data_IF_998791013023
#
_entry.id   IF_998791013023
#
_cell.length_a   1.000
_cell.length_b   1.000
_cell.length_c   1.000
_cell.angle_alpha   90.00
_cell.angle_beta   90.00
_cell.angle_gamma   90.00
#
_symmetry.space_group_name_H-M   'P 1'
#
loop_
_entity.id
_entity.type
_entity.pdbx_description
1 polymer ?
#
# COMPACT_ATOMS: atom_id res chain seq x y z
N UNK A 1 -35.24 -7.28 63.35
CA UNK A 1 -35.04 -7.46 62.37
C UNK A 1 -34.01 -7.20 62.13
N UNK A 2 -34.15 -7.20 61.06
CA UNK A 2 -33.68 -7.00 59.84
C UNK A 2 -33.07 -7.86 59.44
N UNK A 3 -33.24 -7.99 59.04
CA UNK A 3 -32.66 -8.29 57.34
C UNK A 3 -32.19 -8.17 57.13
N UNK A 4 -32.11 -8.36 56.15
CA UNK A 4 -31.56 -8.14 55.22
C UNK A 4 -30.77 -8.45 54.47
N UNK A 5 -30.54 -8.62 53.84
CA UNK A 5 -30.15 -8.35 53.75
C UNK A 5 -29.47 -8.57 52.53
N UNK A 6 -29.88 -8.73 51.90
CA UNK A 6 -29.35 -8.89 51.27
C UNK A 6 -28.94 -9.20 49.96
N UNK A 7 -28.97 -8.84 49.89
CA UNK A 7 -28.57 -9.02 48.63
C UNK A 7 -27.74 -8.90 47.52
N UNK A 8 -27.50 -9.01 47.34
CA UNK A 8 -27.27 -9.35 46.62
C UNK A 8 -26.63 -9.10 45.27
N UNK A 9 -26.22 -9.33 45.03
CA UNK A 9 -26.25 -9.51 44.16
C UNK A 9 -25.81 -9.64 43.26
N UNK A 10 -25.46 -9.73 42.82
CA UNK A 10 -24.98 -10.18 41.70
C UNK A 10 -24.54 -9.90 40.90
N UNK A 11 -24.12 -10.25 39.99
CA UNK A 11 -23.89 -9.78 39.54
C UNK A 11 -23.65 -9.45 38.63
N UNK A 12 -23.69 -9.89 38.13
CA UNK A 12 -22.96 -10.40 37.31
C UNK A 12 -22.27 -10.06 36.31
N UNK A 13 -22.12 -10.26 35.82
CA UNK A 13 -21.23 -10.49 35.21
C UNK A 13 -20.93 -10.53 34.13
N UNK A 14 -20.83 -10.75 33.91
CA UNK A 14 -20.44 -10.79 32.68
C UNK A 14 -20.22 -10.70 31.39
N UNK A 15 -19.92 -11.12 30.98
CA UNK A 15 -19.40 -10.56 30.18
C UNK A 15 -18.62 -11.07 29.70
N UNK A 16 -18.65 -11.00 28.79
CA UNK A 16 -17.52 -10.64 28.63
C UNK A 16 -17.64 -11.25 27.63
N UNK A 17 -17.30 -11.71 26.63
CA UNK A 17 -17.47 -12.28 25.76
C UNK A 17 -16.96 -11.80 24.78
N UNK A 18 -17.23 -10.47 24.63
CA UNK A 18 -17.34 -10.53 23.54
C UNK A 18 -16.06 -10.37 22.62
N UNK A 19 -15.10 -10.51 23.12
CA UNK A 19 -13.99 -9.76 21.77
C UNK A 19 -13.39 -11.00 20.92
N UNK A 20 -14.55 -12.24 21.23
CA UNK A 20 -14.07 -13.40 20.29
C UNK A 20 -14.25 -13.30 18.87
N UNK A 21 -15.65 -12.61 18.93
CA UNK A 21 -15.92 -12.66 17.54
C UNK A 21 -15.29 -12.04 16.66
N UNK A 22 -14.76 -11.22 16.50
CA UNK A 22 -13.81 -10.17 15.89
C UNK A 22 -12.83 -11.10 14.90
N UNK A 23 -12.14 -11.95 15.44
CA UNK A 23 -11.15 -12.65 14.56
C UNK A 23 -11.54 -13.56 13.74
N UNK A 24 -12.64 -13.96 14.04
CA UNK A 24 -13.17 -14.92 12.35
C UNK A 24 -13.77 -14.10 10.99
N UNK A 25 -13.70 -12.92 10.97
CA UNK A 25 -14.29 -12.34 10.13
C UNK A 25 -12.39 -12.05 9.17
N UNK A 26 -11.41 -11.83 9.90
CA UNK A 26 -10.51 -12.17 9.12
C UNK A 26 -10.39 -13.38 8.10
N UNK A 27 -11.15 -14.37 8.34
CA UNK A 27 -10.28 -15.57 7.77
C UNK A 27 -11.43 -15.32 6.29
N UNK A 28 -11.97 -14.28 5.94
CA UNK A 28 -12.82 -14.23 5.07
C UNK A 28 -12.29 -13.07 3.72
N UNK A 29 -10.86 -12.56 4.01
CA UNK A 29 -10.15 -11.54 3.36
C UNK A 29 -8.67 -12.21 3.88
N UNK A 30 -7.94 -12.59 2.41
CA UNK A 30 -7.11 -12.81 2.05
C UNK A 30 -5.81 -11.81 3.03
N UNK A 31 -4.79 -12.07 3.71
CA UNK A 31 -3.90 -11.67 4.27
C UNK A 31 -3.07 -11.25 2.66
N UNK A 32 -1.98 -10.30 3.82
CA UNK A 32 -0.87 -10.25 2.47
C UNK A 32 -0.23 -10.94 2.34
N UNK A 33 0.71 -11.25 1.13
CA UNK A 33 1.66 -12.54 0.91
C UNK A 33 2.77 -11.71 0.13
N UNK A 34 4.19 -12.00 0.74
CA UNK A 34 5.21 -11.60 0.19
C UNK A 34 5.73 -11.93 -1.24
N UNK A 35 6.26 -11.34 -1.88
CA UNK A 35 6.40 -11.79 -3.08
C UNK A 35 7.59 -11.91 -3.55
N UNK A 36 8.05 -11.91 -4.66
CA UNK A 36 9.61 -11.76 -5.29
C UNK A 36 10.06 -10.75 -6.00
N UNK A 37 10.37 -9.55 -5.47
CA UNK A 37 10.29 -8.39 -6.37
C UNK A 37 11.42 -8.13 -7.08
N UNK A 38 11.94 -8.81 -7.84
CA UNK A 38 12.87 -9.41 -8.83
C UNK A 38 11.97 -9.61 -10.44
N UNK A 39 10.56 -9.92 -9.81
CA UNK A 39 9.40 -10.38 -11.18
C UNK A 39 8.72 -8.69 -11.91
N UNK A 40 9.67 -8.40 -13.09
CA UNK A 40 9.42 -7.20 -14.09
C UNK A 40 7.82 -7.12 -13.53
N UNK A 41 6.61 -7.98 -13.50
CA UNK A 41 5.70 -7.40 -13.47
C UNK A 41 5.15 -6.41 -12.33
N UNK A 42 5.79 -6.62 -11.41
CA UNK A 42 5.28 -5.59 -10.15
C UNK A 42 6.29 -4.33 -10.19
N UNK A 43 7.69 -4.46 -11.06
CA UNK A 43 8.70 -3.11 -11.16
C UNK A 43 7.91 -2.10 -11.99
N UNK A 44 6.80 -2.95 -13.35
CA UNK A 44 6.27 -2.17 -14.13
C UNK A 44 4.87 -1.72 -13.63
N UNK A 45 4.30 -2.39 -12.76
CA UNK A 45 3.49 -1.64 -11.38
C UNK A 45 3.85 -0.28 -10.68
N UNK A 46 5.10 -0.40 -10.14
CA UNK A 46 5.73 0.56 -9.20
C UNK A 46 5.61 1.68 -9.97
N UNK A 47 6.42 1.39 -11.57
CA UNK A 47 6.40 2.78 -12.62
C UNK A 47 4.76 2.93 -12.91
N UNK A 48 4.09 2.26 -12.81
CA UNK A 48 2.77 2.76 -13.21
C UNK A 48 2.15 3.88 -11.88
N UNK A 49 2.64 3.19 -10.92
CA UNK A 49 2.26 4.09 -9.77
C UNK A 49 2.81 5.95 -9.57
N UNK A 50 4.03 5.30 -9.85
CA UNK A 50 4.99 7.00 -10.39
C UNK A 50 4.30 7.75 -11.37
N UNK A 51 3.83 7.54 -12.20
CA UNK A 51 3.38 7.82 -13.62
C UNK A 51 2.26 8.72 -12.88
N UNK A 52 1.11 8.08 -11.92
CA UNK A 52 0.47 8.67 -11.71
C UNK A 52 0.49 10.02 -10.35
N UNK A 53 1.15 10.36 -10.06
CA UNK A 53 1.67 11.58 -9.35
C UNK A 53 2.62 12.85 -10.20
N UNK A 54 1.59 13.38 -10.39
CA UNK A 54 2.05 14.27 -11.04
C UNK A 54 1.83 16.21 -10.48
N UNK A 55 0.85 15.75 -9.39
CA UNK A 55 0.66 17.11 -8.90
C UNK A 55 1.51 17.79 -8.08
N UNK A 56 1.58 18.94 -7.89
CA UNK A 56 3.15 19.83 -7.36
C UNK A 56 4.29 19.26 -7.93
N UNK A 57 4.15 18.20 -9.08
CA UNK A 57 5.55 18.43 -9.76
C UNK A 57 6.10 18.81 -11.21
N UNK A 58 7.79 19.32 -10.81
CA UNK A 58 7.73 19.41 -12.19
C UNK A 58 8.25 18.80 -12.93
N UNK A 59 8.85 17.24 -12.88
CA UNK A 59 9.21 16.29 -13.45
C UNK A 59 8.33 14.81 -12.81
N UNK A 60 8.12 14.05 -13.56
CA UNK A 60 7.76 12.65 -13.10
C UNK A 60 8.82 12.47 -11.80
N UNK A 61 8.77 11.58 -11.15
CA UNK A 61 9.68 11.08 -10.36
C UNK A 61 9.62 9.19 -10.85
N UNK A 62 11.13 8.49 -11.08
CA UNK A 62 11.12 6.96 -11.71
C UNK A 62 11.37 6.13 -10.25
N UNK A 63 11.72 4.59 -10.96
CA UNK A 63 11.76 4.39 -9.59
C UNK A 63 13.41 3.72 -9.49
N UNK A 64 13.71 3.20 -8.52
CA UNK A 64 15.34 3.39 -8.92
C UNK A 64 15.39 1.42 -8.35
N UNK A 65 14.86 1.31 -7.27
CA UNK A 65 14.92 -0.17 -6.72
C UNK A 65 13.47 -0.52 -6.29
N UNK A 66 12.83 -1.46 -6.81
CA UNK A 66 11.77 -2.38 -5.68
C UNK A 66 12.29 -2.73 -4.96
N UNK A 67 12.18 -3.00 -3.60
CA UNK A 67 12.51 -3.19 -2.26
C UNK A 67 11.84 -4.71 -2.00
N UNK A 68 10.26 -3.89 -2.07
CA UNK A 68 9.39 -4.89 -1.44
C UNK A 68 7.88 -5.12 -2.06
N UNK A 69 7.31 -6.07 -2.41
CA UNK A 69 6.02 -6.31 -2.83
C UNK A 69 4.81 -7.48 -1.76
N UNK A 70 4.26 -6.72 -1.34
CA UNK A 70 2.76 -7.92 -1.12
C UNK A 70 2.03 -8.12 -1.88
N UNK A 71 1.14 -8.63 -1.97
CA UNK A 71 -0.04 -9.05 -2.73
C UNK A 71 -1.37 -9.43 -1.86
N UNK A 72 -2.41 -9.12 -2.03
CA UNK A 72 -3.33 -9.66 -1.06
C UNK A 72 -4.77 -10.17 -2.17
N UNK A 73 -5.32 -10.87 -2.23
CA UNK A 73 -6.64 -11.56 -3.16
C UNK A 73 -7.88 -10.87 -2.00
N UNK A 74 -8.54 -9.95 -3.32
CA UNK A 74 -9.87 -9.57 -2.35
C UNK A 74 -10.47 -9.82 -4.12
N UNK A 75 -11.86 -9.00 -4.20
CA UNK A 75 -12.23 -9.50 -5.56
C UNK A 75 -11.38 -8.45 -6.47
N UNK A 76 -10.53 -8.78 -6.45
CA UNK A 76 -9.25 -8.91 -7.35
C UNK A 76 -7.75 -8.95 -6.69
N UNK A 77 -6.93 -7.94 -6.95
CA UNK A 77 -5.82 -8.21 -6.14
C UNK A 77 -5.17 -6.80 -5.85
N UNK A 78 -5.33 -6.60 -4.54
CA UNK A 78 -4.27 -5.87 -4.33
C UNK A 78 -2.77 -5.81 -4.03
N UNK A 79 -2.09 -5.09 -4.82
CA UNK A 79 -0.69 -5.13 -4.69
C UNK A 79 -0.01 -3.83 -3.63
N UNK A 80 1.09 -4.26 -2.94
CA UNK A 80 1.44 -3.07 -2.36
C UNK A 80 3.18 -3.40 -1.91
N UNK A 81 3.54 -2.24 -2.52
CA UNK A 81 4.90 -1.94 -3.29
C UNK A 81 6.05 -0.84 -2.51
N UNK A 82 6.99 -1.21 -1.64
CA UNK A 82 8.17 -0.25 -1.36
C UNK A 82 8.82 -0.18 -2.20
N UNK A 83 9.27 0.63 -2.94
CA UNK A 83 10.34 1.13 -3.54
C UNK A 83 11.01 2.38 -3.81
N UNK A 84 12.21 3.02 -4.39
CA UNK A 84 13.03 3.97 -4.27
C UNK A 84 12.79 4.51 -5.32
N UNK A 85 12.73 5.87 -5.09
CA UNK A 85 12.75 7.27 -6.04
C UNK A 85 13.54 7.87 -6.49
N UNK A 86 13.70 8.71 -7.61
CA UNK A 86 14.65 9.85 -7.89
C UNK A 86 13.59 10.78 -8.51
N UNK A 87 14.36 11.86 -8.90
CA UNK A 87 13.37 12.85 -10.11
C UNK A 87 14.05 12.09 -11.10
N UNK A 88 12.74 12.01 -12.50
CA UNK A 88 13.53 11.57 -13.63
C UNK A 88 13.57 12.86 -14.68
N UNK A 89 14.39 12.43 -15.59
CA UNK A 89 14.20 13.57 -17.12
C UNK A 89 13.37 13.99 -17.80
N UNK A 90 12.38 13.45 -17.40
CA UNK A 90 10.56 14.01 -17.92
C UNK A 90 9.72 14.61 -16.97
N UNK A 91 9.47 15.57 -17.83
CA UNK A 91 9.52 17.40 -17.26
C UNK A 91 7.55 16.88 -17.71
N UNK A 92 7.21 17.26 -16.86
CA UNK A 92 4.93 16.66 -16.58
C UNK A 92 4.66 17.83 -17.52
N UNK A 93 5.16 19.31 -17.65
CA UNK A 93 4.11 20.12 -18.76
C UNK A 93 4.13 20.15 -20.19
N UNK A 94 5.68 19.03 -20.44
CA UNK A 94 5.68 19.19 -21.80
C UNK A 94 4.63 18.06 -22.46
N UNK A 95 3.92 17.47 -21.61
CA UNK A 95 2.99 16.28 -22.27
C UNK A 95 3.70 15.45 -22.69
N UNK A 96 4.92 15.35 -22.27
CA UNK A 96 5.27 13.37 -22.60
C UNK A 96 4.78 12.80 -21.66
N UNK A 97 4.25 11.66 -22.51
CA UNK A 97 3.64 10.51 -21.32
C UNK A 97 5.10 10.08 -20.76
N UNK A 98 4.36 9.54 -19.12
CA UNK A 98 5.54 8.70 -18.63
C UNK A 98 6.11 7.27 -19.38
N UNK A 99 7.69 6.97 -19.46
CA UNK A 99 7.37 5.78 -19.52
C UNK A 99 8.72 5.26 -19.00
N UNK A 100 8.88 4.18 -18.72
CA UNK A 100 9.85 3.70 -17.93
C UNK A 100 11.61 3.73 -18.75
N UNK A 101 11.20 3.95 -20.05
CA UNK A 101 12.79 3.74 -20.87
C UNK A 101 12.63 5.38 -21.13
N UNK A 102 11.88 6.32 -20.88
CA UNK A 102 11.89 7.32 -21.85
C UNK A 102 12.68 8.46 -20.69
N UNK A 103 11.65 8.00 -19.12
CA UNK A 103 11.89 8.72 -18.09
C UNK A 103 12.64 8.11 -17.54
N UNK A 104 14.29 8.21 -17.39
CA UNK A 104 15.51 7.85 -17.10
C UNK A 104 15.65 8.65 -15.35
N UNK A 105 16.31 8.02 -14.68
CA UNK A 105 16.51 9.03 -13.25
C UNK A 105 17.87 10.15 -13.98
N UNK A 106 17.18 10.95 -13.31
CA UNK A 106 18.65 12.09 -13.44
C UNK A 106 19.44 11.89 -12.50
N UNK A 107 19.74 11.07 -11.61
CA UNK A 107 21.27 10.88 -11.12
C UNK A 107 20.34 8.88 -10.17
N UNK A 108 21.63 8.43 -9.77
CA UNK A 108 21.25 7.61 -9.12
C UNK A 108 21.27 7.79 -7.73
N UNK A 109 20.92 8.95 -7.12
CA UNK A 109 20.70 9.31 -5.68
C UNK A 109 18.79 8.70 -5.53
N UNK A 110 18.96 8.24 -4.50
CA UNK A 110 17.71 7.76 -3.83
C UNK A 110 17.32 9.24 -3.11
N UNK A 111 16.25 9.60 -3.52
CA UNK A 111 15.15 10.79 -3.08
C UNK A 111 14.08 10.48 -1.70
N UNK A 112 13.39 9.87 -2.38
CA UNK A 112 12.43 9.05 -1.25
C UNK A 112 12.58 7.46 -1.26
N UNK A 113 12.26 7.04 -0.37
CA UNK A 113 11.32 5.64 -0.34
C UNK A 113 10.10 5.80 -0.21
N UNK A 114 9.33 5.23 -0.61
CA UNK A 114 7.76 5.10 -1.43
C UNK A 114 6.88 3.89 -1.13
N UNK A 115 5.72 3.88 -0.76
CA UNK A 115 5.10 3.10 -0.59
C UNK A 115 3.48 3.30 -1.03
N UNK A 116 3.44 2.38 -2.67
CA UNK A 116 2.37 2.50 -2.84
C UNK A 116 1.27 1.17 -2.85
N UNK A 117 -0.33 1.00 -2.73
CA UNK A 117 -1.36 0.31 -3.11
C UNK A 117 -1.39 0.35 -4.37
N UNK A 118 -1.87 -0.53 -5.28
CA UNK A 118 -2.56 -0.34 -6.34
C UNK A 118 -3.79 -1.55 -6.52
N UNK A 119 -4.41 -1.16 -6.73
CA UNK A 119 -5.71 -2.24 -7.10
C UNK A 119 -5.84 -2.49 -8.26
N UNK A 120 -6.00 -3.97 -8.54
CA UNK A 120 -6.42 -4.22 -9.66
C UNK A 120 -7.48 -5.42 -9.74
N UNK A 121 -8.41 -5.17 -11.38
CA UNK A 121 -9.54 -6.48 -11.21
C UNK A 121 -8.78 -6.60 -12.98
N UNK A 122 -7.72 -7.58 -13.13
CA UNK A 122 -7.27 -7.73 -14.81
C UNK A 122 -8.47 -8.20 -15.52
N UNK A 123 -9.33 -8.67 -15.65
CA UNK A 123 -10.84 -8.79 -16.09
C UNK A 123 -11.88 -8.13 -16.78
N UNK A 124 -11.52 -7.20 -15.69
CA UNK A 124 -11.94 -6.20 -16.37
C UNK A 124 -11.47 -4.75 -16.78
N UNK A 125 -9.96 -5.07 -16.55
CA UNK A 125 -8.75 -4.03 -17.10
C UNK A 125 -9.11 -2.63 -15.86
N UNK A 126 -9.43 -3.07 -14.95
CA UNK A 126 -9.21 -2.15 -13.83
C UNK A 126 -7.75 -1.29 -13.25
N UNK A 127 -7.27 -0.75 -13.14
CA UNK A 127 -5.80 -0.52 -12.29
C UNK A 127 -5.86 0.90 -11.94
N UNK A 128 -6.13 0.60 -10.53
CA UNK A 128 -5.88 2.07 -9.51
C UNK A 128 -4.99 2.00 -8.29
N UNK A 129 -4.70 3.34 -8.37
CA UNK A 129 -3.53 3.61 -6.94
C UNK A 129 -4.57 4.30 -5.69
N UNK A 130 -4.48 3.02 -5.11
CA UNK A 130 -4.82 3.41 -3.59
C UNK A 130 -4.57 4.26 -2.94
N UNK A 131 -3.18 4.09 -2.83
CA UNK A 131 -2.15 5.44 -1.76
C UNK A 131 -0.96 5.21 -2.26
N UNK A 132 -0.20 6.59 -1.79
CA UNK A 132 1.17 6.73 -2.40
C UNK A 132 1.65 7.45 -1.24
N UNK A 133 2.98 6.90 -0.96
CA UNK A 133 3.32 7.62 0.36
C UNK A 133 5.22 7.55 0.20
N UNK A 134 5.24 8.47 0.65
CA UNK A 134 7.07 8.48 1.01
C UNK A 134 7.34 8.94 1.51
N UNK A 135 8.19 8.89 2.03
CA UNK A 135 9.34 9.09 2.95
C UNK A 135 10.77 9.34 3.19
N UNK A 136 11.92 9.81 3.68
CA UNK A 136 13.01 10.04 3.27
C UNK A 136 13.86 8.98 3.66
N UNK A 137 15.10 9.10 2.57
CA UNK A 137 15.77 7.52 2.64
C UNK A 137 16.61 7.52 3.72
N UNK A 138 16.89 8.22 4.29
CA UNK A 138 17.80 8.07 5.59
C UNK A 138 17.04 7.46 7.01
N UNK A 139 15.51 7.74 6.91
CA UNK A 139 15.11 6.93 8.09
C UNK A 139 15.36 5.81 8.44
N UNK A 140 16.04 5.10 7.59
CA UNK A 140 16.24 3.75 7.32
C UNK A 140 17.28 3.18 7.91
#
# INVERSE_FOLDING_TARGET
>A
MAFFKAAVFLVCVVLAAAGSASKSKRALVGGWKTQDPTNPKFENLAHYAVSTQVEGREYYDTVLELLEVQTQIVAGVNYKLKFTTTQSTCKIETGVEYSKELCQPKTNKVEAVCTAVIYTVPWQNIKRVLSYNCEAPNDV
#
